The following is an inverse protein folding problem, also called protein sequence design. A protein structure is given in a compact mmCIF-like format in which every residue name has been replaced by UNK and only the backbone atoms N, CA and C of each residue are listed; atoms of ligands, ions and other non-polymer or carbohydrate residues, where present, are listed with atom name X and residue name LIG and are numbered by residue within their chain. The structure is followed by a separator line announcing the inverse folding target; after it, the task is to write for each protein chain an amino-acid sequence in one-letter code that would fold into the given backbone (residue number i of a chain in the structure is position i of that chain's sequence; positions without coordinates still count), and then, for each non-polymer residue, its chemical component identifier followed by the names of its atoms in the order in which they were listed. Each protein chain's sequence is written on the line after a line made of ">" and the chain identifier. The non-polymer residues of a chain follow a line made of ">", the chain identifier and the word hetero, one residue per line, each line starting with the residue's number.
data_IF_117637051417
#
_entry.id   IF_117637051417
#
_cell.length_a   1.000
_cell.length_b   1.000
_cell.length_c   1.000
_cell.angle_alpha   90.00
_cell.angle_beta   90.00
_cell.angle_gamma   90.00
#
_symmetry.space_group_name_H-M   'P 1'
#
loop_
_entity.id
_entity.type
_entity.pdbx_description
1 polymer ?
#
# COMPACT_ATOMS: atom_id res chain seq x y z
N UNK A 1 19.83 5.87 4.10
CA UNK A 1 19.48 7.52 3.26
C UNK A 1 19.84 7.10 2.17
N UNK A 2 20.76 7.17 1.58
CA UNK A 2 21.10 7.02 0.05
C UNK A 2 20.02 6.34 -1.31
N UNK A 3 19.60 5.30 -0.71
CA UNK A 3 18.16 4.40 -1.60
C UNK A 3 17.32 5.33 -1.88
N UNK A 4 16.94 6.18 -0.63
CA UNK A 4 15.84 7.28 -0.55
C UNK A 4 16.06 8.43 -1.75
N UNK A 5 17.58 8.99 -1.70
CA UNK A 5 18.16 9.87 -2.72
C UNK A 5 18.23 9.55 -4.39
N UNK A 6 18.56 8.25 -4.32
CA UNK A 6 18.68 7.58 -5.79
C UNK A 6 17.30 7.53 -6.27
N UNK A 7 16.35 7.11 -5.37
CA UNK A 7 14.86 6.95 -5.56
C UNK A 7 14.02 8.16 -6.33
N UNK A 8 15.04 9.31 -5.54
CA UNK A 8 14.14 10.65 -5.63
C UNK A 8 14.79 10.86 -7.29
N UNK A 9 16.65 10.44 -7.11
CA UNK A 9 17.07 11.02 -8.35
C UNK A 9 16.27 10.45 -9.73
N UNK A 10 16.11 9.54 -9.56
CA UNK A 10 15.27 8.46 -10.96
C UNK A 10 14.04 8.73 -11.26
N UNK A 11 13.09 9.07 -9.77
CA UNK A 11 11.72 9.97 -10.38
C UNK A 11 11.80 11.54 -11.18
N UNK A 12 12.68 11.95 -10.91
CA UNK A 12 13.12 13.46 -11.41
C UNK A 12 13.29 13.12 -12.67
N UNK A 13 14.28 11.98 -13.00
CA UNK A 13 14.86 11.86 -14.52
C UNK A 13 13.70 10.91 -15.23
N UNK A 14 12.74 10.39 -14.58
CA UNK A 14 11.88 9.83 -15.10
C UNK A 14 10.56 10.37 -15.54
N UNK A 15 10.58 11.93 -15.07
CA UNK A 15 9.37 12.57 -15.98
C UNK A 15 8.61 13.28 -14.87
N UNK A 16 9.31 13.54 -13.51
CA UNK A 16 8.39 13.85 -12.46
C UNK A 16 9.51 14.82 -11.30
N UNK A 17 10.24 15.72 -12.31
CA UNK A 17 11.33 16.69 -11.67
C UNK A 17 10.96 17.51 -10.39
N UNK A 18 10.05 17.71 -10.15
CA UNK A 18 9.35 18.59 -8.66
C UNK A 18 9.70 17.66 -7.36
N UNK A 19 9.78 15.96 -8.22
CA UNK A 19 9.95 14.94 -6.66
C UNK A 19 11.09 15.54 -5.62
N UNK A 20 10.26 15.70 -4.11
CA UNK A 20 11.06 16.34 -3.19
C UNK A 20 12.44 15.07 -2.77
N UNK A 21 13.39 15.36 -2.50
CA UNK A 21 14.50 14.86 -1.25
C UNK A 21 14.14 14.25 -0.18
N UNK A 22 14.43 13.06 0.31
CA UNK A 22 14.01 12.84 1.78
C UNK A 22 14.19 14.08 2.62
N UNK A 23 14.03 14.08 3.74
CA UNK A 23 14.17 14.89 5.25
C UNK A 23 14.97 14.33 5.76
N UNK A 24 15.91 14.89 6.60
CA UNK A 24 16.61 14.17 7.86
C UNK A 24 16.05 13.19 8.41
N UNK A 25 14.57 13.22 9.02
CA UNK A 25 13.84 11.88 9.63
C UNK A 25 13.78 10.65 8.86
N UNK A 26 14.17 10.79 7.41
CA UNK A 26 13.98 9.79 6.09
C UNK A 26 12.65 9.40 5.60
N UNK A 27 12.01 10.86 5.57
CA UNK A 27 10.47 10.92 5.09
C UNK A 27 10.59 11.71 3.52
N UNK A 28 10.01 11.34 2.53
CA UNK A 28 9.84 12.37 1.35
C UNK A 28 8.54 12.92 1.64
N UNK A 29 8.27 14.54 1.70
CA UNK A 29 7.00 15.02 1.92
C UNK A 29 6.48 15.41 0.44
N UNK A 30 5.90 13.96 -0.34
CA UNK A 30 5.17 14.68 -1.71
C UNK A 30 4.24 15.06 -1.51
N UNK A 31 3.98 16.28 -2.03
CA UNK A 31 2.45 17.18 -2.30
C UNK A 31 2.15 17.15 -3.81
N UNK A 32 1.09 16.58 -4.20
CA UNK A 32 0.83 16.02 -5.66
C UNK A 32 -0.30 16.83 -5.91
N UNK A 33 -0.35 17.82 -7.28
CA UNK A 33 -1.50 18.23 -7.48
C UNK A 33 -2.37 18.03 -8.34
N UNK A 34 -3.37 18.09 -8.76
CA UNK A 34 -4.65 17.79 -9.25
C UNK A 34 -4.20 17.17 -10.80
N UNK A 35 -3.88 15.98 -11.12
CA UNK A 35 -2.81 15.99 -12.58
C UNK A 35 -1.64 15.33 -12.55
N UNK A 36 -1.15 15.07 -11.37
CA UNK A 36 0.16 14.62 -11.05
C UNK A 36 0.23 13.02 -11.39
N UNK A 37 -0.95 12.47 -10.78
CA UNK A 37 -0.98 11.17 -10.54
C UNK A 37 -0.71 10.37 -11.79
N UNK A 38 -1.11 10.29 -12.86
CA UNK A 38 -0.52 9.78 -14.32
C UNK A 38 1.28 9.51 -14.41
N UNK A 39 1.52 10.80 -14.00
CA UNK A 39 3.28 11.41 -14.69
C UNK A 39 3.85 10.94 -13.16
N UNK A 40 3.38 10.71 -12.40
CA UNK A 40 3.98 10.49 -11.05
C UNK A 40 4.28 8.93 -10.85
N UNK A 41 3.00 8.37 -11.32
CA UNK A 41 2.62 6.90 -11.45
C UNK A 41 4.10 6.06 -12.35
N UNK A 42 3.98 6.60 -13.77
CA UNK A 42 4.90 6.11 -14.48
C UNK A 42 6.52 6.50 -14.72
N UNK A 43 7.14 7.28 -14.04
CA UNK A 43 8.04 7.68 -13.00
C UNK A 43 8.57 6.81 -12.05
N UNK A 44 7.35 6.46 -10.93
CA UNK A 44 7.75 5.12 -10.07
C UNK A 44 7.97 3.84 -10.83
N UNK A 45 7.28 3.96 -11.69
CA UNK A 45 7.42 2.42 -12.78
C UNK A 45 8.81 2.57 -13.09
N UNK A 46 9.19 2.68 -13.93
CA UNK A 46 10.60 3.42 -14.33
C UNK A 46 11.45 3.28 -13.30
N UNK A 47 11.15 3.72 -12.11
CA UNK A 47 12.17 3.93 -11.19
C UNK A 47 12.02 2.93 -10.37
N UNK A 48 11.28 1.43 -10.62
CA UNK A 48 10.52 0.56 -9.70
C UNK A 48 11.82 -0.31 -8.69
N UNK A 49 13.06 0.20 -9.62
CA UNK A 49 14.76 -1.50 -8.62
C UNK A 49 15.37 0.05 -8.11
N UNK A 50 15.12 0.82 -7.67
CA UNK A 50 15.49 2.23 -6.47
C UNK A 50 14.37 1.92 -5.70
N UNK A 51 13.40 1.82 -5.61
CA UNK A 51 12.29 1.83 -4.67
C UNK A 51 12.98 1.14 -3.38
N UNK A 52 12.93 1.94 -2.01
CA UNK A 52 13.36 1.74 -0.71
C UNK A 52 12.20 0.95 0.06
N UNK A 53 12.99 -0.19 0.81
CA UNK A 53 12.10 -0.99 1.49
C UNK A 53 11.27 0.02 2.13
N UNK A 54 9.50 -0.92 2.35
CA UNK A 54 8.96 0.25 3.25
C UNK A 54 8.30 1.13 2.93
N UNK A 55 8.69 2.09 1.25
CA UNK A 55 8.04 2.94 0.61
C UNK A 55 6.88 3.02 0.02
N UNK A 56 6.72 1.35 -0.19
CA UNK A 56 5.74 1.14 -1.31
C UNK A 56 4.34 0.79 -0.70
N UNK A 57 3.18 2.22 -0.43
CA UNK A 57 2.39 1.76 0.03
C UNK A 57 1.46 2.32 -1.26
N UNK A 58 1.65 2.04 -2.22
CA UNK A 58 2.00 2.48 -3.16
C UNK A 58 2.29 1.16 -4.90
N UNK A 59 1.19 0.18 -5.25
CA UNK A 59 1.14 -0.22 -6.50
C UNK A 59 2.04 -1.00 -6.68
N UNK A 60 3.80 -1.12 -6.67
CA UNK A 60 5.20 -1.46 -6.96
C UNK A 60 5.53 -2.58 -6.35
N UNK A 61 5.51 -2.49 -5.17
CA UNK A 61 6.18 -3.35 -3.80
C UNK A 61 5.48 -4.73 -3.91
N UNK A 62 4.23 -5.13 -4.88
CA UNK A 62 3.71 -6.61 -4.90
C UNK A 62 4.81 -7.71 -5.56
N UNK A 63 5.57 -7.74 -4.71
CA UNK A 63 6.60 -9.53 -4.68
C UNK A 63 5.71 -10.46 -4.80
N UNK A 64 5.93 -11.68 -5.57
CA UNK A 64 5.27 -12.81 -5.46
C UNK A 64 4.89 -13.29 -3.92
N UNK A 65 6.17 -13.37 -3.12
CA UNK A 65 5.96 -13.60 -1.69
C UNK A 65 4.95 -12.65 -1.23
N UNK A 66 4.66 -11.33 -1.21
CA UNK A 66 3.77 -10.63 -0.75
C UNK A 66 2.58 -10.50 -1.08
N UNK A 67 2.35 -11.31 -2.47
CA UNK A 67 1.06 -11.47 -3.14
C UNK A 67 0.49 -12.79 -2.55
N UNK A 68 1.16 -13.75 -2.65
CA UNK A 68 0.90 -15.05 -1.64
C UNK A 68 0.38 -14.84 0.07
N UNK A 69 1.18 -13.86 0.72
CA UNK A 69 0.76 -13.34 1.69
C UNK A 69 -0.41 -12.49 2.01
N UNK A 70 -0.68 -11.97 0.96
CA UNK A 70 -2.53 -10.99 0.72
C UNK A 70 -3.39 -12.25 0.41
N UNK A 71 -2.84 -13.29 -0.47
CA UNK A 71 -4.40 -14.30 -0.84
C UNK A 71 -4.15 -15.04 0.91
N UNK A 72 -3.40 -15.25 1.18
CA UNK A 72 -3.35 -16.43 2.79
C UNK A 72 -4.45 -15.65 3.09
N UNK A 73 -4.28 -14.05 3.49
CA UNK A 73 -5.05 -13.15 4.27
C UNK A 73 -5.99 -13.06 4.28
N UNK A 74 -6.36 -13.19 2.63
CA UNK A 74 -7.87 -13.02 2.02
C UNK A 74 -8.60 -14.36 2.91
N UNK A 75 -8.32 -15.50 2.53
CA UNK A 75 -8.56 -16.62 2.82
C UNK A 75 -8.72 -16.90 4.10
N UNK A 76 -7.89 -16.46 5.27
CA UNK A 76 -8.59 -16.64 6.59
C UNK A 76 -9.38 -15.87 6.81
N UNK A 77 -9.67 -14.34 6.51
CA UNK A 77 -10.97 -14.01 6.50
C UNK A 77 -12.14 -14.29 6.43
N UNK A 78 -12.17 -15.01 5.19
CA UNK A 78 -13.17 -15.89 4.26
C UNK A 78 -13.32 -16.76 5.69
N UNK A 79 -12.44 -17.62 5.88
CA UNK A 79 -12.69 -18.90 6.94
C UNK A 79 -13.11 -18.39 8.35
N UNK A 80 -12.91 -17.22 9.06
CA UNK A 80 -12.85 -16.40 10.24
C UNK A 80 -14.30 -15.61 10.14
N UNK A 81 -15.59 -16.72 8.78
CA UNK A 81 -16.50 -15.48 8.66
C UNK A 81 -16.74 -14.49 7.57
N UNK A 82 -16.28 -13.72 7.05
CA UNK A 82 -16.19 -12.65 6.50
C UNK A 82 -16.21 -13.55 5.04
N UNK A 83 -17.05 -14.19 4.54
CA UNK A 83 -17.04 -14.73 3.25
C UNK A 83 -16.97 -13.80 1.88
N UNK A 84 -17.25 -12.65 2.03
CA UNK A 84 -17.49 -11.69 1.02
C UNK A 84 -16.21 -10.59 0.81
N UNK A 85 -15.22 -11.43 1.47
CA UNK A 85 -13.81 -10.52 1.63
C UNK A 85 -12.88 -11.12 0.09
N UNK A 86 -12.72 -9.57 -0.54
CA UNK A 86 -12.39 -9.77 -1.77
C UNK A 86 -10.73 -9.97 -1.85
N UNK A 87 -10.64 -10.86 -3.06
CA UNK A 87 -9.08 -10.92 -2.93
C UNK A 87 -8.12 -9.94 -3.86
N UNK A 88 -6.94 -9.98 -3.08
CA UNK A 88 -5.96 -8.72 -3.42
C UNK A 88 -6.03 -8.58 -5.11
N UNK A 89 -6.10 -7.05 -5.65
CA UNK A 89 -5.73 -7.11 -6.94
C UNK A 89 -4.15 -6.94 -7.50
N UNK A 90 -4.03 -7.06 -8.72
CA UNK A 90 -2.18 -7.03 -9.40
C UNK A 90 -1.71 -6.58 -8.48
N UNK A 91 -2.10 -5.33 -8.12
CA UNK A 91 -1.33 -4.27 -7.15
C UNK A 91 -1.49 -4.34 -5.96
N UNK A 92 -1.89 -5.51 -5.79
CA UNK A 92 -1.92 -5.88 -4.06
C UNK A 92 -2.56 -5.20 -2.97
N UNK A 93 -3.64 -4.51 -3.59
CA UNK A 93 -4.37 -3.76 -3.01
C UNK A 93 -6.21 -4.26 -2.53
N UNK A 94 -6.24 -4.24 -1.45
CA UNK A 94 -8.14 -4.98 -1.52
C UNK A 94 -9.12 -3.52 -1.83
N UNK A 95 -9.51 -4.29 -2.77
CA UNK A 95 -10.67 -2.71 -3.29
C UNK A 95 -11.79 -3.52 -2.20
N UNK A 96 -11.75 -2.54 -0.87
CA UNK A 96 -13.13 -2.59 -0.10
C UNK A 96 -13.76 -1.23 -0.07
N UNK A 97 -14.62 -1.22 -1.54
CA UNK A 97 -15.45 0.52 -1.81
C UNK A 97 -16.45 -0.26 -1.60
N UNK A 98 -17.00 -1.56 -1.94
CA UNK A 98 -18.19 -1.94 -1.91
C UNK A 98 -18.93 -2.10 -0.47
N UNK A 99 -20.21 -1.45 -0.81
CA UNK A 99 -21.17 -1.16 0.90
C UNK A 99 -21.97 -2.70 1.36
N UNK A 100 -20.92 -3.59 0.76
CA UNK A 100 -21.73 -5.05 0.89
C UNK A 100 -20.59 -5.70 1.97
N UNK A 101 -19.46 -4.87 2.29
CA UNK A 101 -18.13 -5.32 3.36
C UNK A 101 -18.40 -4.67 4.43
N UNK A 102 -19.24 -4.65 5.55
CA UNK A 102 -19.09 -4.39 6.60
C UNK A 102 -17.37 -4.53 7.60
N UNK A 103 -16.47 -4.05 7.39
CA UNK A 103 -15.21 -4.12 7.88
C UNK A 103 -15.26 -3.63 9.15
N UNK A 104 -16.20 -2.70 9.84
CA UNK A 104 -16.83 -2.23 10.78
C UNK A 104 -17.72 -3.56 12.13
N UNK A 105 -18.26 -3.69 11.24
CA UNK A 105 -18.47 -5.02 12.04
C UNK A 105 -17.52 -5.63 13.15
N UNK A 106 -18.03 -6.42 14.21
CA UNK A 106 -17.46 -7.00 15.06
C UNK A 106 -16.70 -8.37 14.32
N UNK A 107 -17.73 -8.88 14.27
CA UNK A 107 -17.22 -10.27 13.40
C UNK A 107 -15.94 -9.51 12.22
N UNK A 108 -15.69 -8.95 10.95
CA UNK A 108 -14.95 -8.54 10.47
C UNK A 108 -13.82 -7.83 11.41
N UNK A 109 -13.91 -7.49 11.99
CA UNK A 109 -12.59 -7.20 13.22
C UNK A 109 -11.84 -7.98 14.09
N UNK A 110 -12.86 -9.31 14.04
CA UNK A 110 -11.86 -10.35 14.62
C UNK A 110 -11.42 -11.30 13.81
N UNK A 111 -12.18 -11.53 12.92
CA UNK A 111 -11.81 -12.46 11.13
C UNK A 111 -10.34 -11.48 11.19
N UNK A 112 -10.37 -9.85 10.94
CA UNK A 112 -9.01 -8.98 10.60
C UNK A 112 -7.87 -9.48 11.10
N UNK A 113 -8.34 -9.65 12.51
CA UNK A 113 -6.99 -9.43 13.88
C UNK A 113 -7.03 -10.81 14.11
N UNK A 114 -7.35 -11.97 13.89
CA UNK A 114 -6.89 -13.12 13.74
C UNK A 114 -6.13 -13.43 12.83
N UNK A 115 -6.17 -12.85 11.71
CA UNK A 115 -5.99 -12.92 10.28
C UNK A 115 -4.43 -12.11 10.28
N UNK A 116 -4.11 -11.19 10.76
CA UNK A 116 -3.46 -10.10 10.98
C UNK A 116 -1.99 -10.51 11.29
N UNK A 117 -1.63 -12.16 11.81
CA UNK A 117 -0.28 -12.51 11.82
C UNK A 117 0.31 -13.41 11.14
N UNK A 118 -0.92 -13.60 9.39
CA UNK A 118 -0.67 -13.89 7.99
C UNK A 118 0.16 -12.71 7.47
N UNK A 119 -0.23 -11.43 7.71
CA UNK A 119 0.61 -10.52 6.87
C UNK A 119 -0.03 -9.20 8.03
N UNK A 120 1.91 -9.19 8.75
CA UNK A 120 2.22 -8.03 9.51
C UNK A 120 1.93 -7.12 9.02
N UNK A 121 0.94 -5.88 9.49
CA UNK A 121 0.38 -4.59 9.24
C UNK A 121 1.95 -3.53 9.27
N UNK A 122 1.95 -3.87 8.35
CA UNK A 122 3.32 -1.93 7.98
C UNK A 122 2.56 -2.17 6.20
N UNK A 123 1.87 -2.94 5.08
CA UNK A 123 1.99 -2.84 4.12
C UNK A 123 0.02 -2.57 3.67
N UNK A 124 -0.41 -2.63 4.90
CA UNK A 124 -1.87 -2.39 4.51
C UNK A 124 -2.50 -0.78 4.97
N UNK A 125 -2.64 0.08 3.90
CA UNK A 125 -3.22 1.87 4.68
C UNK A 125 -4.53 1.41 4.88
N UNK A 126 -5.02 0.18 5.81
CA UNK A 126 -6.41 0.44 6.25
C UNK A 126 -6.79 1.88 6.92
N UNK A 127 -6.93 2.77 6.09
CA UNK A 127 -7.71 4.24 6.18
C UNK A 127 -8.74 4.04 7.17
N UNK A 128 -8.62 4.01 8.00
CA UNK A 128 -9.78 3.96 9.99
C UNK A 128 -9.71 5.73 9.78
N UNK A 129 -11.10 6.35 9.23
CA UNK A 129 -11.59 7.30 9.71
C UNK A 129 -12.32 7.44 10.92
N UNK A 130 -11.24 7.73 12.65
CA UNK A 130 -12.26 7.86 13.57
C UNK A 130 -11.26 8.07 14.71
N UNK A 131 -12.01 9.04 15.26
CA UNK A 131 -11.39 10.38 16.29
C UNK A 131 -10.43 9.68 17.02
N UNK A 132 -9.44 10.78 17.58
CA UNK A 132 -8.45 10.03 18.61
C UNK A 132 -9.20 10.43 20.06
N UNK A 133 -8.95 9.07 20.94
CA UNK A 133 -9.68 9.07 22.21
C UNK A 133 -9.20 10.58 22.83
#
# INVERSE_FOLDING_TARGET
>A
MDRLVEYARCIRANGYPEFPDPTPDGRIQLRMERGDGARFEAAQKACRDKVPPGMGATDLDVTPERMQALLAFASCVRERGVKDFPDPSPNGTFEIGDARLDLSSPKSRQALDACAQIHRPGALAIRRNGPPR
#
